data_IF_426499012404
#
_entry.id   IF_426499012404
#
_cell.length_a   1.000
_cell.length_b   1.000
_cell.length_c   1.000
_cell.angle_alpha   90.00
_cell.angle_beta   90.00
_cell.angle_gamma   90.00
#
_symmetry.space_group_name_H-M   'P 1'
#
loop_
_entity.id
_entity.type
_entity.pdbx_description
1 polymer ?
#
# COMPACT_ATOMS: atom_id res chain seq x y z
N UNK A 1 -1.94 -12.76 2.65
CA UNK A 1 -1.13 -12.53 3.62
C UNK A 1 0.02 -11.45 2.83
N UNK A 2 0.58 -10.27 3.22
CA UNK A 2 1.80 -9.51 3.05
C UNK A 2 2.97 -10.04 3.74
N UNK A 3 4.03 -10.76 3.37
CA UNK A 3 5.20 -10.94 3.99
C UNK A 3 6.07 -10.32 3.32
N UNK A 4 6.69 -9.34 3.43
CA UNK A 4 7.62 -8.33 3.15
C UNK A 4 9.12 -8.12 3.97
N UNK A 5 10.10 -8.05 3.27
CA UNK A 5 11.47 -8.33 4.64
C UNK A 5 11.36 -6.63 4.80
N UNK A 6 11.86 -6.51 5.94
CA UNK A 6 11.79 -5.40 7.26
C UNK A 6 12.60 -4.17 6.69
N UNK A 7 13.53 -4.76 5.64
CA UNK A 7 14.50 -3.70 4.58
C UNK A 7 13.11 -3.34 3.64
N UNK A 8 12.58 -3.63 3.32
CA UNK A 8 11.35 -3.42 1.98
C UNK A 8 10.90 -1.91 2.08
N UNK A 9 11.48 -0.38 0.95
CA UNK A 9 11.40 0.89 0.96
C UNK A 9 9.61 0.94 1.11
N UNK A 10 9.24 2.25 1.62
CA UNK A 10 8.21 2.30 1.58
C UNK A 10 7.29 2.51 0.00
N UNK A 11 7.95 2.86 -0.72
CA UNK A 11 8.03 2.91 -2.56
C UNK A 11 7.34 1.60 -2.92
N UNK A 12 8.59 0.60 -2.28
CA UNK A 12 8.31 -0.89 -2.85
C UNK A 12 6.63 -1.52 -2.12
N UNK A 13 6.90 -1.43 -0.90
CA UNK A 13 5.79 -1.70 -0.07
C UNK A 13 4.61 -1.17 -0.87
N UNK A 14 4.85 0.15 -1.36
CA UNK A 14 3.42 0.95 -1.73
C UNK A 14 2.86 0.48 -3.18
N UNK A 15 3.72 -0.08 -3.65
CA UNK A 15 3.79 -0.90 -5.24
C UNK A 15 3.55 -2.18 -5.37
N UNK A 16 3.66 -2.97 -4.28
CA UNK A 16 2.91 -4.35 -3.48
C UNK A 16 1.40 -3.74 -3.14
N UNK A 17 1.50 -3.25 -2.62
CA UNK A 17 -0.16 -2.81 -1.90
C UNK A 17 -0.88 -2.58 -3.19
N UNK A 18 -0.35 -1.44 -4.30
CA UNK A 18 -1.46 -1.25 -5.24
C UNK A 18 -1.42 -2.29 -6.23
N UNK A 19 -0.28 -3.51 -6.39
CA UNK A 19 -0.96 -4.52 -7.31
C UNK A 19 -1.71 -5.73 -6.96
N UNK A 20 -1.92 -5.47 -5.21
CA UNK A 20 -2.98 -6.26 -5.15
C UNK A 20 -4.55 -5.59 -5.48
N UNK A 21 -5.29 -6.92 -5.98
CA UNK A 21 -6.50 -6.64 -6.62
C UNK A 21 -7.65 -6.19 -5.90
N UNK A 22 -7.31 -6.66 -4.33
CA UNK A 22 -8.33 -6.06 -3.32
C UNK A 22 -7.86 -4.38 -2.96
N UNK A 23 -6.68 -4.05 -3.63
CA UNK A 23 -6.17 -2.51 -3.02
C UNK A 23 -6.82 -1.65 -4.05
N UNK A 24 -6.77 -2.47 -5.64
CA UNK A 24 -6.61 -1.47 -6.96
C UNK A 24 -8.29 -1.34 -6.68
N UNK A 25 -8.98 -1.93 -6.69
CA UNK A 25 -10.48 -2.06 -6.21
C UNK A 25 -11.27 -0.77 -5.38
N UNK A 26 -10.27 -0.59 -4.83
CA UNK A 26 -10.38 0.58 -3.96
C UNK A 26 -9.92 1.55 -4.03
N UNK A 27 -8.94 1.52 -5.02
CA UNK A 27 -8.58 2.84 -5.74
C UNK A 27 -9.33 3.33 -6.95
N UNK A 28 -9.84 2.45 -7.60
CA UNK A 28 -10.77 2.84 -8.48
C UNK A 28 -12.04 3.38 -8.50
N UNK A 29 -11.71 4.67 -8.63
CA UNK A 29 -12.36 6.17 -8.66
C UNK A 29 -12.63 6.72 -7.64
N UNK A 30 -11.13 6.72 -6.75
CA UNK A 30 -10.86 7.18 -5.92
C UNK A 30 -9.50 7.89 -5.89
N UNK A 31 -9.25 9.27 -5.31
CA UNK A 31 -8.03 9.63 -5.42
C UNK A 31 -7.36 9.51 -3.95
N UNK A 32 -6.22 9.00 -3.78
CA UNK A 32 -5.08 8.52 -3.21
C UNK A 32 -4.73 10.08 -2.47
N UNK A 33 -5.17 10.68 -1.32
CA UNK A 33 -4.79 11.58 -0.14
C UNK A 33 -3.54 11.14 0.36
N UNK A 34 -2.89 10.62 0.50
CA UNK A 34 -2.11 9.80 1.82
C UNK A 34 -1.38 8.30 1.29
N UNK A 35 -0.38 8.44 1.47
CA UNK A 35 0.12 6.91 1.52
C UNK A 35 1.20 6.87 2.58
N UNK A 36 1.04 5.84 3.40
CA UNK A 36 2.12 5.71 4.76
C UNK A 36 3.01 4.32 4.92
N UNK A 37 3.30 4.15 4.87
CA UNK A 37 4.13 2.75 5.26
C UNK A 37 4.98 2.54 6.53
N UNK A 38 4.64 1.88 7.45
CA UNK A 38 5.54 1.55 8.56
C UNK A 38 5.96 0.31 8.55
N UNK A 39 7.28 0.09 8.65
CA UNK A 39 8.18 -0.93 8.53
C UNK A 39 7.64 -2.02 9.07
N UNK A 40 7.73 -3.27 9.10
CA UNK A 40 7.27 -4.93 9.86
C UNK A 40 6.02 -4.35 10.63
N UNK A 41 5.17 -3.39 10.12
CA UNK A 41 3.71 -3.02 10.17
C UNK A 41 2.63 -3.40 9.27
N UNK A 42 2.92 -2.58 8.36
CA UNK A 42 1.70 -2.43 7.77
C UNK A 42 1.62 -1.13 6.86
N UNK A 43 1.25 -1.09 5.46
CA UNK A 43 0.84 -0.16 4.56
C UNK A 43 -0.60 0.35 4.61
N UNK A 44 -0.84 1.44 4.80
CA UNK A 44 -1.78 2.38 4.95
C UNK A 44 -2.57 3.33 3.19
N UNK A 45 -3.53 3.35 2.54
CA UNK A 45 -3.60 4.23 1.59
C UNK A 45 -4.45 4.69 1.98
N UNK A 46 -4.68 6.04 1.86
CA UNK A 46 -5.54 6.84 2.30
C UNK A 46 -6.21 7.43 1.42
N UNK A 47 -7.41 7.43 0.50
CA UNK A 47 -8.34 7.18 -0.43
C UNK A 47 -9.36 8.23 -0.23
N UNK A 48 -9.98 9.38 -1.14
CA UNK A 48 -11.21 10.18 -1.31
C UNK A 48 -12.05 9.69 -2.13
#
# INVERSE_FOLDING_TARGET
EFTASPDITEKEALEFAKAEENVQRHLEGKKIKKEMYIPGRLVSLVVA
#
